data_IF_903989530488
#
_entry.id   IF_903989530488
#
_cell.length_a   1.000
_cell.length_b   1.000
_cell.length_c   1.000
_cell.angle_alpha   90.00
_cell.angle_beta   90.00
_cell.angle_gamma   90.00
#
_symmetry.space_group_name_H-M   'P 1'
#
loop_
_entity.id
_entity.type
_entity.pdbx_description
1 polymer ?
#
# COMPACT_ATOMS: atom_id res chain seq x y z
N UNK A 1 -3.94 2.82 13.54
CA UNK A 1 -4.35 3.30 12.23
C UNK A 1 -3.41 4.80 12.41
N UNK A 2 -3.36 4.94 10.85
CA UNK A 2 -2.60 6.77 11.24
C UNK A 2 -3.79 7.57 10.58
N UNK A 3 -4.07 8.84 10.65
CA UNK A 3 -4.82 9.69 10.15
C UNK A 3 -4.26 10.39 8.67
N UNK A 4 -4.81 10.28 7.67
CA UNK A 4 -4.14 10.54 6.40
C UNK A 4 -4.39 12.14 6.27
N UNK A 5 -3.97 12.80 6.14
CA UNK A 5 -4.51 14.32 5.84
C UNK A 5 -4.43 14.62 4.34
N UNK A 6 -5.54 14.87 3.74
CA UNK A 6 -5.69 14.97 2.11
C UNK A 6 -6.48 16.43 2.30
N UNK A 7 -5.74 17.38 1.46
CA UNK A 7 -6.85 18.78 1.41
C UNK A 7 -8.08 18.72 1.17
N UNK A 8 -9.48 19.11 2.14
CA UNK A 8 -10.47 18.93 1.63
C UNK A 8 -11.13 19.41 0.97
N UNK A 9 -10.38 20.87 0.12
CA UNK A 9 -10.45 21.38 -0.87
C UNK A 9 -10.39 21.38 -2.66
N UNK A 10 -9.59 20.01 -2.12
CA UNK A 10 -8.47 19.02 -3.63
C UNK A 10 -9.81 19.12 -4.87
N UNK A 11 -9.70 19.74 -5.71
CA UNK A 11 -10.59 19.30 -6.82
C UNK A 11 -9.41 19.04 -7.75
N UNK A 12 -9.51 18.22 -8.75
CA UNK A 12 -8.72 17.35 -9.77
C UNK A 12 -9.20 17.03 -11.10
N UNK A 13 -8.57 16.95 -11.95
CA UNK A 13 -8.93 16.83 -13.66
C UNK A 13 -9.29 15.19 -13.23
N UNK A 14 -10.41 14.47 -13.83
CA UNK A 14 -10.57 12.79 -14.24
C UNK A 14 -10.94 12.67 -15.39
N UNK A 15 -11.01 11.76 -15.65
CA UNK A 15 -11.53 10.90 -17.22
C UNK A 15 -12.25 10.39 -16.41
N UNK A 16 -13.60 10.50 -17.26
CA UNK A 16 -15.13 9.44 -16.24
C UNK A 16 -15.58 8.92 -17.44
N UNK A 17 -15.75 7.63 -17.33
CA UNK A 17 -16.79 6.91 -18.20
C UNK A 17 -18.29 6.36 -17.08
N UNK A 18 -19.13 5.92 -17.76
CA UNK A 18 -20.04 5.45 -17.32
C UNK A 18 -20.04 3.47 -16.93
N UNK A 19 -19.98 3.24 -15.69
CA UNK A 19 -19.39 1.93 -15.58
C UNK A 19 -20.16 0.71 -16.78
N UNK A 20 -21.32 1.03 -17.15
CA UNK A 20 -22.28 0.07 -18.24
C UNK A 20 -21.43 0.27 -19.40
N UNK A 21 -21.08 1.29 -19.73
CA UNK A 21 -19.95 1.14 -21.40
C UNK A 21 -18.84 -0.02 -21.18
N UNK A 22 -18.22 0.07 -19.94
CA UNK A 22 -17.47 -0.90 -19.17
C UNK A 22 -17.44 -2.08 -18.29
N UNK A 23 -18.29 -3.14 -18.25
CA UNK A 23 -18.63 -4.09 -17.78
C UNK A 23 -17.77 -4.73 -16.78
N UNK A 24 -16.40 -4.52 -17.01
CA UNK A 24 -15.50 -5.12 -16.31
C UNK A 24 -14.11 -4.23 -17.02
N UNK A 25 -13.05 -3.68 -15.84
CA UNK A 25 -12.11 -2.97 -16.38
C UNK A 25 -10.82 -3.95 -16.65
N UNK A 26 -11.03 -5.06 -17.09
CA UNK A 26 -9.71 -6.24 -17.78
C UNK A 26 -9.44 -6.05 -18.74
N UNK A 27 -10.46 -5.61 -19.83
CA UNK A 27 -9.75 -5.19 -21.21
C UNK A 27 -9.78 -3.68 -21.20
N UNK A 28 -9.92 -3.12 -20.58
CA UNK A 28 -9.36 -1.42 -20.63
C UNK A 28 -7.97 -1.27 -20.05
N UNK A 29 -7.64 -2.45 -19.14
CA UNK A 29 -6.58 -2.31 -18.52
C UNK A 29 -5.52 -3.02 -19.56
N UNK A 30 -6.00 -4.17 -19.88
CA UNK A 30 -5.15 -4.77 -21.15
C UNK A 30 -4.52 -3.93 -22.08
N UNK A 31 -6.14 -3.15 -22.59
CA UNK A 31 -5.51 -2.18 -23.70
C UNK A 31 -4.85 -0.95 -23.37
N UNK A 32 -4.53 -0.58 -21.75
CA UNK A 32 -3.77 0.80 -21.34
C UNK A 32 -2.40 0.30 -21.56
N UNK A 33 -2.04 -1.00 -20.82
CA UNK A 33 -0.82 -1.97 -20.57
C UNK A 33 -0.46 -2.36 -22.74
N UNK A 34 -0.97 -2.46 -23.50
CA UNK A 34 -0.75 -3.04 -24.47
C UNK A 34 0.13 -1.76 -25.58
N UNK A 35 -0.96 -0.46 -25.00
CA UNK A 35 -0.55 1.29 -25.61
C UNK A 35 0.98 1.58 -24.77
N UNK A 36 1.23 1.26 -24.03
CA UNK A 36 2.16 1.73 -22.88
C UNK A 36 1.69 3.06 -22.83
N UNK A 37 0.60 3.19 -21.93
CA UNK A 37 0.22 4.38 -21.53
C UNK A 37 -0.02 4.35 -19.80
N UNK A 38 0.66 5.37 -19.17
CA UNK A 38 0.93 5.43 -17.65
C UNK A 38 -0.38 6.07 -17.30
N UNK A 39 -1.71 4.86 -17.53
CA UNK A 39 -3.25 5.62 -17.24
C UNK A 39 -3.35 4.16 -16.33
N UNK A 40 -4.20 4.63 -15.34
CA UNK A 40 -4.82 3.76 -14.17
C UNK A 40 -6.20 4.05 -14.47
N UNK A 41 -7.41 3.47 -13.84
CA UNK A 41 -8.63 2.84 -13.92
C UNK A 41 -8.90 2.72 -12.70
N UNK A 42 -10.07 2.63 -12.13
CA UNK A 42 -10.57 2.69 -10.55
C UNK A 42 -12.55 2.36 -11.03
N UNK A 43 -13.05 1.72 -10.46
CA UNK A 43 -14.23 1.66 -10.42
C UNK A 43 -14.48 2.15 -9.64
N UNK A 44 -15.87 2.94 -9.36
CA UNK A 44 -16.50 2.57 -8.07
C UNK A 44 -18.07 3.52 -7.72
N UNK A 45 -18.45 1.96 -8.17
CA UNK A 45 -20.11 1.94 -7.95
C UNK A 45 -20.79 1.94 -9.63
N UNK A 46 -20.75 3.35 -10.51
CA UNK A 46 -21.42 3.55 -12.01
C UNK A 46 -20.47 4.69 -12.56
N UNK A 47 -19.52 4.45 -11.91
CA UNK A 47 -18.23 5.17 -12.58
C UNK A 47 -16.63 4.86 -12.47
N UNK A 48 -16.37 5.10 -13.62
CA UNK A 48 -14.95 4.55 -13.47
C UNK A 48 -14.00 5.51 -13.99
N UNK A 49 -13.13 6.30 -13.00
CA UNK A 49 -12.38 7.38 -13.50
C UNK A 49 -10.59 6.81 -13.69
N UNK A 50 -10.45 7.48 -14.79
CA UNK A 50 -9.19 7.31 -15.71
C UNK A 50 -8.42 8.70 -14.60
N UNK A 51 -7.00 8.03 -14.70
CA UNK A 51 -6.05 8.99 -13.97
C UNK A 51 -5.13 8.76 -14.38
N UNK A 52 -4.07 9.37 -13.76
CA UNK A 52 -2.26 9.61 -14.15
C UNK A 52 -1.99 10.08 -15.26
N UNK A 53 -0.48 10.24 -16.00
CA UNK A 53 0.12 10.96 -16.97
C UNK A 53 -0.75 11.11 -18.01
N UNK A 54 -0.71 10.01 -18.74
CA UNK A 54 -1.73 10.07 -20.17
C UNK A 54 -3.22 10.10 -19.74
N UNK A 55 -4.13 10.17 -19.02
CA UNK A 55 -5.23 10.04 -18.81
C UNK A 55 -5.82 10.43 -19.71
N UNK A 56 -5.59 11.99 -20.21
CA UNK A 56 -5.90 12.65 -21.75
C UNK A 56 -6.59 11.14 -23.26
N UNK A 57 -5.40 10.67 -22.81
CA UNK A 57 -5.95 9.34 -24.15
C UNK A 57 -6.98 8.37 -23.78
N UNK A 58 -8.07 8.28 -22.76
CA UNK A 58 -8.88 7.70 -22.44
C UNK A 58 -10.44 8.78 -23.34
N UNK A 59 -10.05 9.88 -23.62
CA UNK A 59 -11.05 10.57 -24.28
C UNK A 59 -11.39 9.82 -25.79
N UNK A 60 -10.49 9.17 -26.20
CA UNK A 60 -10.98 8.31 -27.65
C UNK A 60 -11.67 6.80 -26.96
N UNK A 61 -11.66 6.90 -25.75
CA UNK A 61 -12.55 5.67 -25.08
C UNK A 61 -13.76 6.23 -25.07
N UNK A 62 -14.38 7.28 -25.17
CA UNK A 62 -15.92 8.29 -24.53
C UNK A 62 -15.76 8.11 -23.08
N UNK A 63 -14.73 8.31 -22.68
CA UNK A 63 -14.44 9.18 -21.74
C UNK A 63 -14.06 10.52 -21.20
N UNK A 64 -15.06 11.23 -20.26
CA UNK A 64 -14.99 12.52 -19.88
C UNK A 64 -14.37 13.09 -19.39
N UNK A 65 -13.39 14.53 -20.15
CA UNK A 65 -13.29 15.39 -18.61
C UNK A 65 -13.68 16.31 -17.83
N UNK A 66 -13.78 15.72 -16.27
CA UNK A 66 -14.30 16.58 -15.20
C UNK A 66 -12.92 16.99 -14.19
N UNK A 67 -13.87 18.14 -13.51
CA UNK A 67 -13.58 18.60 -12.19
C UNK A 67 -14.17 17.72 -11.45
N UNK A 68 -13.70 17.45 -10.78
CA UNK A 68 -14.27 16.84 -9.35
C UNK A 68 -13.63 16.80 -8.01
N UNK A 69 -13.91 17.07 -6.85
CA UNK A 69 -13.64 16.79 -4.95
C UNK A 69 -13.32 15.45 -5.30
N UNK A 70 -11.97 15.60 -4.60
CA UNK A 70 -11.97 14.20 -4.03
C UNK A 70 -12.93 14.06 -2.79
N UNK A 71 -13.36 14.28 -1.93
CA UNK A 71 -14.06 13.77 -0.98
C UNK A 71 -15.42 13.44 -0.97
N UNK A 72 -15.96 14.31 -2.37
CA UNK A 72 -17.20 13.57 -3.18
C UNK A 72 -17.01 11.92 -3.13
N UNK A 73 -16.02 11.32 -3.77
CA UNK A 73 -15.78 9.95 -4.17
C UNK A 73 -14.41 9.48 -3.25
N UNK A 74 -14.83 9.18 -1.82
CA UNK A 74 -13.95 9.23 -0.57
C UNK A 74 -13.49 7.45 -0.61
N UNK A 75 -14.33 6.27 -1.60
CA UNK A 75 -13.54 5.39 -1.83
C UNK A 75 -12.10 5.52 -3.09
N UNK A 76 -12.38 6.43 -4.23
CA UNK A 76 -11.77 6.40 -4.58
C UNK A 76 -10.28 7.39 -4.24
N UNK A 77 -10.79 8.75 -3.57
CA UNK A 77 -9.52 9.34 -3.12
C UNK A 77 -8.33 8.21 -1.66
N UNK A 78 -9.24 7.42 -1.46
CA UNK A 78 -8.90 6.05 -0.45
C UNK A 78 -7.84 4.94 -1.19
N UNK A 79 -8.14 4.93 -2.40
CA UNK A 79 -7.59 4.30 -3.50
C UNK A 79 -6.46 4.89 -3.69
N UNK A 80 -6.30 6.22 -4.25
CA UNK A 80 -5.15 7.17 -4.71
C UNK A 80 -3.98 7.18 -3.25
N UNK A 81 -4.55 7.35 -2.31
CA UNK A 81 -3.97 7.23 -0.74
C UNK A 81 -2.84 5.94 -1.01
N UNK A 82 -3.41 4.79 -0.95
CA UNK A 82 -2.82 3.92 -1.43
C UNK A 82 -1.76 3.74 -2.98
N UNK A 83 -2.50 3.88 -3.51
CA UNK A 83 -1.53 3.98 -4.47
C UNK A 83 -0.44 4.60 -4.95
N UNK A 84 -0.54 6.25 -4.17
CA UNK A 84 0.54 7.21 -4.30
C UNK A 84 1.72 6.61 -3.11
N UNK A 85 1.38 6.54 -1.98
CA UNK A 85 2.38 5.83 -1.15
C UNK A 85 2.65 4.60 -1.28
N UNK A 86 2.31 3.90 -2.14
CA UNK A 86 3.01 2.81 -2.72
C UNK A 86 4.19 2.74 -3.92
N UNK A 87 3.77 4.08 -4.43
CA UNK A 87 4.39 4.46 -5.62
C UNK A 87 5.55 5.50 -4.67
N UNK A 88 5.76 6.18 -4.08
CA UNK A 88 6.40 6.63 -3.22
C UNK A 88 7.53 5.75 -2.27
N UNK A 89 7.14 4.40 -2.31
CA UNK A 89 8.08 3.51 -1.45
C UNK A 89 8.86 2.97 -2.63
N UNK A 90 8.17 2.65 -4.01
CA UNK A 90 8.75 2.32 -5.23
C UNK A 90 10.28 3.15 -5.87
N UNK A 91 9.31 3.93 -5.46
CA UNK A 91 10.99 4.81 -5.69
C UNK A 91 11.79 5.39 -4.78
N UNK A 92 11.94 4.72 -3.20
CA UNK A 92 12.37 4.61 -2.76
C UNK A 92 13.44 3.26 -2.46
N UNK A 93 13.13 2.38 -3.82
CA UNK A 93 13.42 0.74 -4.33
C UNK A 93 12.80 -0.22 -3.27
N UNK A 94 11.93 0.34 -2.83
CA UNK A 94 10.55 -0.83 -2.36
C UNK A 94 10.12 -1.75 -3.61
N UNK A 95 10.03 -3.22 -3.37
CA UNK A 95 9.35 -4.01 -4.07
C UNK A 95 8.16 -4.80 -3.80
N UNK A 96 7.06 -4.62 -4.94
CA UNK A 96 5.38 -5.12 -4.05
C UNK A 96 5.89 -6.54 -4.63
N UNK A 97 5.16 -7.48 -3.36
CA UNK A 97 4.24 -8.73 -3.55
C UNK A 97 3.61 -8.60 -5.00
N UNK A 98 3.43 -10.13 -5.26
CA UNK A 98 2.34 -10.62 -6.43
C UNK A 98 1.66 -11.00 -5.97
N UNK A 99 1.44 -10.87 -4.60
CA UNK A 99 0.33 -11.70 -4.01
C UNK A 99 -1.55 -10.70 -3.56
N UNK A 100 -2.35 -10.99 -4.68
CA UNK A 100 -3.25 -10.17 -4.98
C UNK A 100 -4.46 -9.60 -3.83
N UNK A 101 -4.22 -9.52 -2.44
CA UNK A 101 -5.02 -9.33 -2.21
C UNK A 101 -4.99 -7.77 -1.27
N UNK A 102 -3.34 -7.47 -0.53
CA UNK A 102 -3.07 -6.09 -0.28
C UNK A 102 -2.29 -5.67 -1.09
N UNK A 103 -2.14 -4.13 -0.54
CA UNK A 103 -0.50 -3.59 -1.06
C UNK A 103 0.44 -3.89 -0.18
N UNK A 104 1.29 -4.70 -0.46
CA UNK A 104 2.68 -5.19 0.40
C UNK A 104 3.89 -5.27 -0.59
N UNK A 105 4.66 -4.27 0.17
CA UNK A 105 5.79 -3.58 -0.11
C UNK A 105 7.29 -4.29 0.10
N UNK A 106 7.68 -4.74 -0.02
CA UNK A 106 9.32 -4.93 0.82
C UNK A 106 10.53 -4.23 0.64
N UNK A 107 11.58 -4.18 1.48
CA UNK A 107 12.50 -3.44 1.22
C UNK A 107 13.44 -4.11 0.75
N UNK A 108 14.42 -2.97 -0.10
CA UNK A 108 15.18 -3.61 -1.71
C UNK A 108 16.74 -4.84 -0.52
N UNK A 109 17.07 -4.50 0.74
CA UNK A 109 18.02 -5.18 1.41
C UNK A 109 17.22 -6.07 2.61
N UNK A 110 18.11 -7.13 2.55
CA UNK A 110 17.45 -8.19 3.93
C UNK A 110 17.77 -7.21 5.02
N UNK A 111 16.37 -7.32 6.17
CA UNK A 111 16.78 -7.13 7.61
C UNK A 111 17.39 -7.68 8.16
N UNK A 112 18.06 -8.91 8.01
CA UNK A 112 18.68 -9.54 8.19
C UNK A 112 18.95 -10.94 7.70
N UNK A 113 19.77 -11.85 7.89
CA UNK A 113 20.38 -13.03 7.45
C UNK A 113 20.48 -14.25 8.57
N UNK A 114 20.04 -15.49 8.29
CA UNK A 114 20.24 -16.42 8.47
C UNK A 114 21.18 -17.53 7.88
N UNK A 115 21.80 -19.00 8.85
CA UNK A 115 22.27 -19.92 8.27
C UNK A 115 23.64 -19.94 7.12
N UNK A 116 24.69 -19.01 7.99
CA UNK A 116 25.58 -18.50 7.77
C UNK A 116 25.59 -17.70 6.31
N UNK A 117 23.96 -17.09 6.29
CA UNK A 117 23.73 -15.97 4.91
C UNK A 117 23.32 -16.54 3.51
N UNK A 118 22.77 -17.90 4.05
CA UNK A 118 21.83 -18.70 2.85
C UNK A 118 20.47 -18.17 2.76
N UNK A 119 19.55 -18.17 3.73
CA UNK A 119 18.83 -17.20 3.82
C UNK A 119 18.75 -15.56 4.39
N UNK A 120 17.83 -15.20 3.36
CA UNK A 120 17.38 -13.92 3.43
C UNK A 120 16.24 -13.50 4.46
N UNK A 121 15.82 -12.75 5.43
CA UNK A 121 14.70 -12.43 5.81
C UNK A 121 14.84 -10.80 5.69
N UNK A 122 13.85 -10.34 4.64
CA UNK A 122 13.40 -9.44 4.07
C UNK A 122 12.36 -8.55 5.28
N UNK A 123 12.57 -7.52 5.31
CA UNK A 123 11.30 -6.56 6.23
C UNK A 123 10.05 -6.03 4.76
N UNK A 124 8.59 -6.16 5.37
CA UNK A 124 7.86 -5.60 4.38
C UNK A 124 6.84 -4.97 5.45
N UNK A 125 6.16 -4.17 4.11
CA UNK A 125 4.93 -3.44 4.78
C UNK A 125 3.35 -3.64 4.19
N UNK A 126 2.33 -4.36 4.79
CA UNK A 126 1.11 -4.46 3.92
C UNK A 126 0.86 -3.23 4.26
N UNK A 127 -0.17 -2.49 3.78
CA UNK A 127 -1.15 -1.75 4.19
C UNK A 127 -1.90 -1.26 3.28
N UNK A 128 -3.52 -1.16 3.94
CA UNK A 128 -4.67 0.00 3.45
C UNK A 128 -4.71 1.24 3.97
N UNK A 129 -5.94 1.87 3.05
CA UNK A 129 -6.06 3.29 3.48
C UNK A 129 -8.27 2.45 3.39
N UNK A 130 -8.45 3.09 4.89
CA UNK A 130 -10.34 3.23 4.77
C UNK A 130 -10.58 4.69 4.80
N UNK A 131 -11.72 4.98 4.72
CA UNK A 131 -12.44 6.43 5.37
C UNK A 131 -13.47 5.86 6.41
N UNK A 132 -13.32 7.00 7.22
CA UNK A 132 -14.65 6.84 8.48
C UNK A 132 -15.86 8.47 7.60
N UNK A 133 -16.56 8.12 8.66
CA UNK A 133 -17.75 9.77 8.35
C UNK A 133 -17.27 10.22 9.54
N UNK A 134 -17.26 11.25 9.73
CA UNK A 134 -17.34 12.52 10.82
C UNK A 134 -18.15 13.56 10.58
N UNK A 135 -18.68 14.11 10.93
CA UNK A 135 -19.52 15.38 10.83
C UNK A 135 -19.81 15.60 9.20
N UNK A 136 -20.27 14.24 8.52
CA UNK A 136 -20.44 14.69 7.05
C UNK A 136 -19.26 14.98 6.33
N UNK A 137 -18.36 14.49 6.68
CA UNK A 137 -16.83 14.54 5.83
C UNK A 137 -16.10 13.20 5.84
N UNK A 138 -15.22 13.25 5.22
CA UNK A 138 -14.47 11.98 5.35
C UNK A 138 -13.20 12.10 6.03
N UNK A 139 -12.90 11.10 6.91
CA UNK A 139 -12.04 10.83 7.29
C UNK A 139 -11.11 10.08 6.62
N UNK A 140 -9.51 9.96 6.46
CA UNK A 140 -8.98 9.01 5.74
C UNK A 140 -7.76 8.13 6.92
N UNK A 141 -8.27 6.79 7.16
CA UNK A 141 -7.24 6.12 8.01
C UNK A 141 -5.76 5.30 7.05
N UNK A 142 -5.05 5.30 7.28
CA UNK A 142 -3.74 4.13 7.15
C UNK A 142 -3.70 3.16 7.79
N UNK A 143 -3.95 1.76 7.33
CA UNK A 143 -3.71 1.33 8.78
C UNK A 143 -2.27 0.53 8.09
N UNK A 144 -1.11 0.16 8.65
CA UNK A 144 -0.09 -0.72 8.33
C UNK A 144 0.32 -1.45 9.14
N UNK A 145 0.40 -2.58 8.93
CA UNK A 145 1.19 -3.74 9.84
C UNK A 145 2.22 -4.56 9.08
N UNK A 146 3.29 -4.92 9.90
CA UNK A 146 4.63 -5.58 9.20
C UNK A 146 4.22 -6.82 8.77
N UNK A 147 4.75 -7.67 7.47
CA UNK A 147 5.35 -8.94 7.05
C UNK A 147 6.76 -9.21 6.56
N UNK A 148 7.02 -10.12 6.73
CA UNK A 148 8.65 -11.11 6.62
C UNK A 148 8.07 -11.58 5.05
N UNK A 149 9.04 -11.74 4.30
CA UNK A 149 9.81 -12.00 3.30
C UNK A 149 10.84 -12.97 3.46
N UNK A 150 10.97 -14.07 3.29
CA UNK A 150 12.01 -15.33 3.30
C UNK A 150 12.40 -15.62 1.95
N UNK A 151 13.85 -15.58 2.34
CA UNK A 151 14.17 -16.02 0.59
C UNK A 151 15.24 -16.86 1.00
N UNK A 152 16.01 -17.67 -0.05
CA UNK A 152 17.61 -18.23 -0.24
C UNK A 152 18.17 -17.20 -0.66
N UNK A 153 19.47 -17.71 -1.05
CA UNK A 153 20.86 -17.33 -1.84
C UNK A 153 20.45 -16.83 -3.02
N UNK A 154 19.69 -17.49 -3.71
CA UNK A 154 19.31 -17.15 -5.08
C UNK A 154 17.76 -16.45 -4.83
N UNK A 155 17.23 -15.63 -4.21
CA UNK A 155 16.20 -15.03 -3.76
C UNK A 155 14.45 -15.53 -4.35
N UNK A 156 15.01 -17.44 -4.52
CA UNK A 156 13.80 -17.89 -4.32
C UNK A 156 13.05 -17.54 -2.96
N UNK A 157 11.60 -17.50 -2.91
CA UNK A 157 11.17 -17.76 -1.55
C UNK A 157 11.27 -19.07 -0.74
N UNK A 158 11.21 -19.13 0.35
CA UNK A 158 11.36 -20.41 1.11
C UNK A 158 9.95 -20.43 1.97
N UNK A 159 9.06 -21.63 1.91
CA UNK A 159 8.43 -22.43 2.69
C UNK A 159 8.99 -22.57 3.98
N UNK A 160 8.11 -22.93 5.46
CA UNK A 160 8.34 -23.41 6.75
C UNK A 160 9.14 -24.51 6.41
N UNK A 161 8.75 -25.55 5.52
CA UNK A 161 9.45 -27.00 5.84
C UNK A 161 10.65 -26.56 5.08
N UNK A 162 11.23 -25.73 3.93
CA UNK A 162 12.43 -25.66 3.52
C UNK A 162 13.03 -24.79 4.30
N UNK A 163 12.78 -23.91 4.88
CA UNK A 163 13.50 -23.20 6.15
C UNK A 163 13.65 -24.22 7.21
N UNK A 164 13.00 -25.45 7.96
CA UNK A 164 13.28 -25.89 9.03
C UNK A 164 14.50 -27.14 8.06
N UNK A 165 15.02 -26.98 6.82
CA UNK A 165 16.21 -27.70 6.84
C UNK A 165 17.33 -27.15 6.94
N UNK A 166 17.82 -25.83 6.90
CA UNK A 166 18.84 -25.58 7.67
C UNK A 166 18.80 -24.73 9.26
N UNK A 167 17.81 -25.60 9.89
CA UNK A 167 17.53 -25.19 11.15
C UNK A 167 17.69 -23.89 11.96
N UNK A 168 17.04 -23.13 10.68
CA UNK A 168 16.72 -21.89 10.70
C UNK A 168 15.76 -20.75 11.84
N UNK A 169 14.28 -21.56 11.70
CA UNK A 169 13.19 -21.31 12.21
C UNK A 169 13.25 -20.56 13.28
N UNK A 170 14.11 -21.02 14.30
CA UNK A 170 14.43 -20.12 15.64
C UNK A 170 14.83 -18.94 15.39
N UNK A 171 16.02 -18.69 14.52
CA UNK A 171 16.84 -17.45 14.25
C UNK A 171 16.23 -16.38 13.74
N UNK A 172 14.80 -16.99 12.40
CA UNK A 172 14.08 -16.22 11.52
C UNK A 172 13.11 -15.45 12.57
N UNK A 173 12.36 -16.50 13.57
CA UNK A 173 11.54 -16.10 14.55
C UNK A 173 11.91 -14.90 15.74
N UNK A 174 13.33 -15.21 15.70
CA UNK A 174 14.09 -14.00 16.65
C UNK A 174 14.42 -12.29 16.02
N UNK A 175 14.70 -13.02 14.65
CA UNK A 175 14.79 -11.44 13.59
C UNK A 175 13.42 -10.54 13.44
N UNK A 176 12.39 -11.66 14.03
CA UNK A 176 11.36 -11.06 13.54
C UNK A 176 10.29 -10.43 14.80
N UNK A 177 10.92 -10.58 16.05
CA UNK A 177 10.88 -10.02 17.10
C UNK A 177 9.70 -11.28 18.45
N UNK A 178 9.30 -12.10 17.46
CA UNK A 178 8.28 -13.06 17.40
C UNK A 178 9.20 -14.37 18.92
N UNK A 179 10.43 -14.50 19.11
CA UNK A 179 11.12 -15.31 19.80
C UNK A 179 12.29 -14.38 20.64
N UNK A 180 12.42 -14.17 21.78
CA UNK A 180 13.13 -14.26 22.41
C UNK A 180 14.72 -14.74 21.77
N UNK A 181 15.87 -14.19 22.53
CA UNK A 181 16.81 -14.58 22.31
C UNK A 181 17.65 -16.62 23.39
N UNK A 182 16.60 -16.43 24.51
CA UNK A 182 16.13 -17.91 24.97
C UNK A 182 15.13 -18.82 24.05
N UNK A 183 14.77 -18.72 23.16
CA UNK A 183 13.69 -19.17 22.40
C UNK A 183 12.25 -19.22 23.07
N UNK A 184 12.36 -18.67 24.25
CA UNK A 184 10.91 -18.22 24.72
C UNK A 184 10.25 -17.23 23.78
N UNK A 185 8.95 -17.32 23.61
CA UNK A 185 7.71 -16.33 23.00
C UNK A 185 7.66 -14.65 23.49
N UNK A 186 8.02 -13.87 22.76
CA UNK A 186 7.90 -12.93 23.04
C UNK A 186 6.45 -11.89 23.64
N UNK A 187 5.84 -11.96 24.89
CA UNK A 187 4.55 -11.69 25.04
C UNK A 187 4.72 -10.11 24.29
N UNK A 188 5.94 -9.36 23.99
CA UNK A 188 5.80 -7.62 23.88
C UNK A 188 6.23 -7.63 22.42
N UNK A 189 5.77 -8.82 21.41
CA UNK A 189 6.13 -8.34 20.30
C UNK A 189 5.37 -7.56 19.60
N UNK A 190 3.90 -7.82 19.80
CA UNK A 190 2.63 -6.56 19.46
C UNK A 190 3.46 -5.23 19.78
N UNK A 191 4.01 -4.62 20.98
CA UNK A 191 4.22 -3.37 21.38
C UNK A 191 5.91 -3.40 20.34
N UNK A 192 6.64 -3.98 20.29
CA UNK A 192 8.03 -3.87 19.46
C UNK A 192 7.48 -3.81 17.85
N UNK A 193 7.27 -4.70 17.54
CA UNK A 193 6.08 -4.39 16.53
C UNK A 193 5.78 -2.90 15.76
N UNK A 194 5.13 -2.49 16.90
CA UNK A 194 4.60 -1.23 16.77
C UNK A 194 5.60 0.38 16.81
N UNK A 195 6.50 -0.08 17.99
CA UNK A 195 7.89 1.05 17.96
C UNK A 195 8.96 0.92 16.88
N UNK A 196 9.44 -0.49 17.08
CA UNK A 196 10.67 -0.70 16.49
C UNK A 196 10.75 -0.44 14.71
N UNK A 197 9.39 -0.49 14.31
CA UNK A 197 8.99 -1.08 12.83
C UNK A 197 7.82 -0.12 11.99
N UNK A 198 6.95 -0.15 12.80
CA UNK A 198 5.65 0.88 12.22
C UNK A 198 5.64 2.49 12.28
N UNK A 199 6.29 2.48 13.65
CA UNK A 199 6.36 4.28 13.89
C UNK A 199 7.77 4.41 12.96
N UNK A 200 8.56 4.27 12.71
CA UNK A 200 9.65 4.73 12.04
C UNK A 200 9.29 4.76 10.30
N UNK A 201 8.59 3.36 9.73
CA UNK A 201 7.96 3.57 8.97
C UNK A 201 6.87 4.73 8.61
N UNK A 202 6.34 4.88 9.38
CA UNK A 202 5.03 6.11 9.36
C UNK A 202 6.03 7.25 9.19
N UNK A 203 7.21 7.84 10.24
CA UNK A 203 7.85 8.45 10.02
C UNK A 203 8.60 9.03 8.92
N UNK A 204 9.24 8.10 8.36
CA UNK A 204 9.98 8.24 7.08
C UNK A 204 9.24 8.49 5.79
N UNK A 205 8.09 7.91 5.76
CA UNK A 205 6.84 8.00 4.91
C UNK A 205 5.60 9.10 4.70
N UNK A 206 5.94 9.83 6.21
CA UNK A 206 5.34 10.50 6.29
C UNK A 206 4.62 12.09 5.24
N UNK A 207 4.95 12.11 4.06
CA UNK A 207 4.06 12.89 3.07
C UNK A 207 4.64 11.95 1.74
N UNK A 208 3.73 12.44 0.83
CA UNK A 208 3.86 11.58 -0.55
C UNK A 208 2.65 12.69 -1.64
N UNK A 209 2.62 11.91 -2.41
CA UNK A 209 1.60 12.93 -3.48
C UNK A 209 1.04 11.88 -3.81
N UNK A 210 -0.22 12.19 -4.09
CA UNK A 210 -1.08 11.56 -5.44
C UNK A 210 -0.79 10.83 -6.35
N UNK A 211 -1.15 9.82 -7.10
CA UNK A 211 -1.31 9.52 -8.26
C UNK A 211 -2.00 10.38 -9.57
N UNK A 212 -2.02 11.35 -9.35
CA UNK A 212 -2.74 12.79 -10.54
C UNK A 212 -2.16 13.43 -11.01
N UNK A 213 -2.33 13.73 -12.19
CA UNK A 213 -2.09 15.11 -12.98
C UNK A 213 -1.18 16.12 -11.99
N UNK A 214 -2.48 16.66 -11.42
CA UNK A 214 -2.35 17.19 -10.22
C UNK A 214 -1.10 16.89 -8.85
N UNK A 215 0.10 17.68 -8.40
CA UNK A 215 0.65 17.23 -7.65
C UNK A 215 -0.10 17.80 -6.43
N UNK A 216 -0.90 16.58 -5.93
CA UNK A 216 -1.58 17.02 -4.45
C UNK A 216 -0.76 15.95 -3.44
N UNK A 217 -0.08 17.11 -2.41
CA UNK A 217 0.59 16.36 -1.33
C UNK A 217 -0.31 15.73 -0.22
N UNK A 218 -0.12 14.93 -0.02
CA UNK A 218 -0.38 14.69 1.78
C UNK A 218 0.32 13.94 2.88
N UNK A 219 -0.53 13.92 3.62
CA UNK A 219 0.68 13.88 4.98
C UNK A 219 0.03 12.79 5.75
N UNK A 220 0.60 12.08 6.62
CA UNK A 220 0.14 10.83 7.64
C UNK A 220 0.67 11.70 9.31
N UNK A 221 -0.68 11.47 9.82
CA UNK A 221 -0.13 12.01 11.23
C UNK A 221 0.46 10.11 11.73
N UNK A 222 1.77 11.01 12.63
CA UNK A 222 2.49 10.28 13.32
C UNK A 222 2.17 9.35 15.14
N UNK A 223 1.00 9.83 15.03
CA UNK A 223 0.29 9.39 16.42
C UNK A 223 -0.84 8.26 16.19
N UNK A 224 -0.86 7.32 16.13
CA UNK A 224 -1.48 6.44 15.57
C UNK A 224 -3.30 6.49 16.19
N UNK A 225 -4.23 6.63 15.62
CA UNK A 225 -5.39 6.60 16.26
C UNK A 225 -5.77 5.25 16.89
N UNK A 226 -6.77 5.58 18.15
CA UNK A 226 -6.93 4.73 18.97
C UNK A 226 -8.54 4.59 18.43
N UNK A 227 -9.25 3.65 17.64
CA UNK A 227 -10.59 3.24 16.92
C UNK A 227 -11.28 2.19 18.47
N UNK A 228 -11.90 2.99 19.09
CA UNK A 228 -12.92 2.25 20.04
C UNK A 228 -14.12 1.80 18.99
N UNK A 229 -14.27 0.54 18.93
CA UNK A 229 -15.40 0.06 18.13
C UNK A 229 -16.99 -0.16 19.71
N UNK A 230 -17.38 0.76 19.51
CA UNK A 230 -18.45 0.75 20.29
C UNK A 230 -19.47 -0.38 20.48
N UNK A 231 -20.33 -0.81 21.83
CA UNK A 231 -20.50 -2.32 21.49
C UNK A 231 -22.33 -1.92 21.51
#
# INVERSE_FOLDING_TARGET
>A
MFEVNVPSNAEVNAFIASAETYPTLRDLRAFITQKNWKIRVYRDKNIIFGYGENAHELASRGFQQQMIKLFDYPRWCARLITEGLADHLKDQGYHESLEKVHTTLYESRPYGSVANGKINVFRGYTFRTIYLWKDNQPVFGLIVDICWKIEDENGRRLNTAEIAQYNAISQIAQIQDELLPNNKINLEASRLRLYNHILPFINMNKSFTLPLSERINVSIEEIPVHVILGI
#
